data_IF_087323576092
#
_entry.id   IF_087323576092
#
_cell.length_a   1.000
_cell.length_b   1.000
_cell.length_c   1.000
_cell.angle_alpha   90.00
_cell.angle_beta   90.00
_cell.angle_gamma   90.00
#
_symmetry.space_group_name_H-M   'P 1'
#
loop_
_entity.id
_entity.type
_entity.pdbx_description
1 polymer ?
#
# COMPACT_ATOMS: atom_id res chain seq x y z
N UNK A 1 -3.22 -26.80 -41.91
CA UNK A 1 -4.75 -26.46 -41.01
C UNK A 1 -4.48 -26.10 -39.52
N UNK A 2 -3.79 -26.10 -38.52
CA UNK A 2 -3.23 -24.93 -37.17
C UNK A 2 -2.33 -24.20 -37.86
N UNK A 3 -1.57 -24.11 -38.73
CA UNK A 3 -0.70 -23.35 -39.07
C UNK A 3 -1.38 -21.60 -39.75
N UNK A 4 -2.11 -22.00 -40.72
CA UNK A 4 -3.27 -21.66 -41.49
C UNK A 4 -4.24 -20.46 -40.50
N UNK A 5 -4.69 -21.31 -39.32
CA UNK A 5 -5.80 -20.94 -38.26
C UNK A 5 -4.66 -19.85 -37.40
N UNK A 6 -3.83 -20.24 -37.26
CA UNK A 6 -2.90 -19.23 -36.29
C UNK A 6 -2.02 -18.01 -37.54
N UNK A 7 -1.67 -18.05 -38.42
CA UNK A 7 -1.66 -17.16 -39.67
C UNK A 7 -2.43 -16.55 -39.78
N UNK A 8 -4.09 -16.39 -39.64
CA UNK A 8 -5.40 -15.81 -39.90
C UNK A 8 -5.24 -15.09 -38.69
N UNK A 9 -5.22 -15.50 -37.47
CA UNK A 9 -5.38 -15.40 -36.46
C UNK A 9 -4.99 -13.33 -35.98
N UNK A 10 -3.49 -14.26 -36.25
CA UNK A 10 -2.49 -12.93 -36.24
C UNK A 10 -2.82 -11.43 -37.11
N UNK A 11 -3.18 -11.81 -38.02
CA UNK A 11 -3.20 -10.91 -39.21
C UNK A 11 -4.77 -10.25 -38.85
N UNK A 12 -5.80 -10.99 -38.32
CA UNK A 12 -7.25 -10.22 -37.28
C UNK A 12 -6.36 -8.84 -36.58
N UNK A 13 -5.78 -9.78 -35.91
CA UNK A 13 -5.09 -9.12 -34.52
C UNK A 13 -4.58 -7.37 -34.66
N UNK A 14 -3.37 -7.63 -35.78
CA UNK A 14 -2.98 -6.57 -36.58
C UNK A 14 -3.80 -5.92 -37.36
N UNK A 15 -5.14 -5.97 -37.64
CA UNK A 15 -5.62 -5.29 -38.73
C UNK A 15 -6.96 -4.74 -37.54
N UNK A 16 -6.64 -5.33 -36.61
CA UNK A 16 -7.67 -4.58 -35.06
C UNK A 16 -7.10 -3.48 -34.49
N UNK A 17 -5.90 -3.48 -35.14
CA UNK A 17 -4.74 -2.37 -33.78
C UNK A 17 -5.17 -1.18 -34.79
N UNK A 18 -5.86 0.36 -34.31
CA UNK A 18 -5.40 0.91 -34.94
C UNK A 18 -4.25 1.71 -34.54
N UNK A 19 -3.80 2.38 -35.42
CA UNK A 19 -2.52 2.98 -35.88
C UNK A 19 -2.61 4.27 -35.74
N UNK A 20 -3.12 4.26 -34.38
CA UNK A 20 -3.02 5.58 -33.41
C UNK A 20 -2.33 5.76 -31.91
N UNK A 21 -1.09 5.37 -31.73
CA UNK A 21 -0.54 4.92 -30.31
C UNK A 21 0.54 5.67 -29.86
N UNK A 22 0.16 7.00 -30.31
CA UNK A 22 1.06 7.89 -28.93
C UNK A 22 0.07 8.93 -28.09
N UNK A 23 -1.21 8.81 -28.56
CA UNK A 23 -1.70 10.45 -27.83
C UNK A 23 -3.17 9.76 -27.04
N UNK A 24 -3.58 8.67 -26.92
CA UNK A 24 -4.03 8.02 -25.75
C UNK A 24 -3.43 7.79 -24.34
N UNK A 25 -2.17 7.20 -24.82
CA UNK A 25 -1.11 7.10 -23.57
C UNK A 25 -0.51 8.22 -22.73
N UNK A 26 -0.67 9.43 -23.65
CA UNK A 26 -0.48 10.79 -22.68
C UNK A 26 -1.33 11.17 -21.95
N UNK A 27 -2.96 11.28 -22.43
CA UNK A 27 -4.07 11.30 -21.60
C UNK A 27 -4.31 10.40 -20.67
N UNK A 28 -3.83 9.16 -20.59
CA UNK A 28 -4.37 8.36 -19.70
C UNK A 28 -2.51 8.81 -18.60
N UNK A 29 -1.72 9.03 -18.93
CA UNK A 29 -0.64 9.04 -17.88
C UNK A 29 -0.99 10.49 -17.69
N UNK A 30 -1.46 11.73 -17.74
CA UNK A 30 -2.45 12.80 -16.90
C UNK A 30 -3.11 12.53 -16.38
N UNK A 31 -4.11 11.48 -16.13
CA UNK A 31 -5.07 10.39 -15.11
C UNK A 31 -4.37 10.22 -13.98
N UNK A 32 -3.09 9.35 -14.49
CA UNK A 32 -2.74 8.33 -13.54
C UNK A 32 -1.82 8.82 -12.13
N UNK A 33 -1.37 10.04 -12.61
CA UNK A 33 -0.89 10.67 -11.48
C UNK A 33 -1.64 11.89 -10.31
N UNK A 34 -2.75 11.17 -10.28
CA UNK A 34 -3.61 11.46 -8.99
C UNK A 34 -3.39 9.52 -8.53
N UNK A 35 -2.27 9.71 -7.75
CA UNK A 35 -2.23 8.48 -6.33
C UNK A 35 -3.46 8.65 -6.38
N UNK A 36 -4.26 7.86 -5.59
CA UNK A 36 -5.18 8.09 -4.72
C UNK A 36 -4.05 8.22 -3.31
N UNK A 37 -5.31 9.55 -2.67
CA UNK A 37 -4.50 10.28 -1.20
C UNK A 37 -4.62 8.88 -0.07
N UNK A 38 -3.21 8.49 0.02
CA UNK A 38 -2.97 7.73 0.89
C UNK A 38 -3.37 7.90 2.22
N UNK A 39 -4.09 6.44 2.59
CA UNK A 39 -4.97 6.76 4.17
C UNK A 39 -4.13 7.11 4.84
N UNK A 40 -3.75 8.06 5.75
CA UNK A 40 -2.99 8.76 6.54
C UNK A 40 -3.45 8.54 7.69
N UNK A 41 -3.15 6.93 8.47
CA UNK A 41 -3.33 6.53 9.81
C UNK A 41 -2.55 6.95 10.58
N UNK A 42 -3.28 8.45 11.89
CA UNK A 42 -2.19 8.80 12.66
C UNK A 42 -2.64 7.88 14.17
N UNK A 43 -1.67 7.35 15.09
CA UNK A 43 -1.54 7.12 15.92
C UNK A 43 -1.19 7.05 16.69
N UNK A 44 -1.22 7.47 18.11
CA UNK A 44 -0.73 8.33 18.90
C UNK A 44 0.00 8.03 19.56
N UNK A 45 1.27 8.44 20.09
CA UNK A 45 2.78 7.72 20.89
C UNK A 45 2.18 7.44 22.52
N UNK A 46 2.20 6.17 23.08
CA UNK A 46 1.73 5.23 23.95
C UNK A 46 3.25 6.15 25.21
N UNK A 47 3.22 6.97 26.08
CA UNK A 47 4.05 7.60 26.99
C UNK A 47 4.25 6.83 27.84
N UNK A 48 3.27 5.65 28.66
CA UNK A 48 3.01 5.07 29.94
C UNK A 48 2.87 5.99 31.04
N UNK A 49 2.43 6.81 30.40
CA UNK A 49 1.93 8.34 32.01
C UNK A 49 0.91 7.47 32.57
N UNK A 50 0.75 7.70 34.00
CA UNK A 50 -0.45 7.57 34.51
C UNK A 50 -1.88 8.31 34.02
N UNK A 51 -2.75 7.34 33.27
CA UNK A 51 -3.87 7.89 32.47
C UNK A 51 -3.89 7.38 30.98
N UNK A 52 -2.87 6.69 30.20
CA UNK A 52 -2.89 6.55 29.27
C UNK A 52 -3.19 4.97 29.37
N UNK A 53 -4.15 4.54 28.52
CA UNK A 53 -5.15 3.28 28.42
C UNK A 53 -4.19 2.64 27.27
N UNK A 54 -3.40 1.33 27.98
CA UNK A 54 -2.30 0.35 27.46
C UNK A 54 -3.54 -0.25 26.55
N UNK A 55 -4.59 -0.59 27.09
CA UNK A 55 -5.19 -1.42 25.52
C UNK A 55 -6.09 -0.85 24.57
N UNK A 56 -6.32 0.48 24.79
CA UNK A 56 -6.31 1.17 23.78
C UNK A 56 -5.47 1.79 22.57
N UNK A 57 -4.18 1.89 23.31
CA UNK A 57 -2.98 2.50 22.39
C UNK A 57 -2.84 0.63 21.82
N UNK A 58 -3.03 -0.27 22.54
CA UNK A 58 -2.86 -1.44 21.49
C UNK A 58 -3.67 -1.56 20.41
N UNK A 59 -4.83 -1.80 20.49
CA UNK A 59 -6.00 -1.53 19.91
C UNK A 59 -5.96 -0.66 18.69
N UNK A 60 -4.98 0.34 19.04
CA UNK A 60 -4.92 1.89 17.59
C UNK A 60 -3.93 0.92 16.77
N UNK A 61 -2.77 0.13 16.82
CA UNK A 61 -2.05 0.39 16.29
C UNK A 61 -1.81 -1.17 15.39
N UNK A 62 -2.70 -2.07 16.27
CA UNK A 62 -3.23 -3.20 15.77
C UNK A 62 -4.19 -2.87 14.53
N UNK A 63 -5.23 -2.01 14.51
CA UNK A 63 -6.12 -1.10 13.60
C UNK A 63 -5.35 -0.52 12.59
N UNK A 64 -4.63 -0.02 13.11
CA UNK A 64 -3.70 0.71 11.89
C UNK A 64 -3.00 0.05 11.39
N UNK A 65 -2.14 -1.19 11.64
CA UNK A 65 -1.59 -2.28 10.79
C UNK A 65 -2.41 -2.81 9.91
N UNK A 66 -4.04 -3.27 10.34
CA UNK A 66 -4.70 -4.41 9.63
C UNK A 66 -4.54 -3.13 8.24
N UNK A 67 -5.72 -1.49 8.42
CA UNK A 67 -5.69 -0.82 7.29
C UNK A 67 -4.35 -0.59 6.84
N UNK A 68 -3.15 -0.53 6.82
CA UNK A 68 -1.97 -0.03 6.15
C UNK A 68 -1.48 -1.21 5.50
N UNK A 69 -2.42 -2.69 5.89
CA UNK A 69 -2.25 -3.91 5.16
C UNK A 69 -0.26 -4.04 5.36
N UNK A 70 0.08 -3.79 6.74
CA UNK A 70 1.38 -4.13 7.11
C UNK A 70 1.28 -5.87 7.34
N UNK A 71 1.69 -6.63 6.36
CA UNK A 71 1.87 -8.29 6.54
C UNK A 71 3.39 -8.44 7.07
N UNK A 72 4.67 -7.77 6.56
CA UNK A 72 5.62 -8.15 6.44
C UNK A 72 6.17 -7.84 8.17
N UNK A 73 6.49 -8.92 8.65
CA UNK A 73 6.93 -8.59 10.18
C UNK A 73 7.50 -7.99 10.82
N UNK A 74 9.00 -7.92 9.89
CA UNK A 74 9.72 -6.33 10.68
C UNK A 74 9.37 -5.02 10.43
N UNK A 75 8.38 -4.58 9.45
CA UNK A 75 7.49 -3.75 9.53
C UNK A 75 6.50 -3.27 10.37
N UNK A 76 5.91 -4.55 10.96
CA UNK A 76 5.15 -4.65 12.13
C UNK A 76 5.95 -4.34 13.60
N UNK A 77 6.85 -4.79 13.92
CA UNK A 77 7.58 -4.44 15.02
C UNK A 77 8.32 -3.34 14.90
N UNK A 78 8.66 -2.78 13.57
CA UNK A 78 8.77 -1.39 13.54
C UNK A 78 8.14 -0.17 13.67
N UNK A 79 6.53 -0.78 13.35
CA UNK A 79 5.57 0.46 13.48
C UNK A 79 5.19 0.22 14.50
N UNK A 80 4.91 -0.72 15.16
CA UNK A 80 4.63 -0.34 17.07
C UNK A 80 5.43 -0.14 18.25
N UNK A 81 6.64 -0.72 17.81
CA UNK A 81 7.50 0.16 18.36
C UNK A 81 8.22 1.58 18.39
N UNK A 82 7.78 1.87 17.31
CA UNK A 82 8.02 3.47 16.93
C UNK A 82 6.78 4.26 17.40
N UNK A 83 5.48 3.61 17.88
CA UNK A 83 4.99 4.23 19.11
C UNK A 83 4.61 4.24 20.16
N UNK A 84 5.88 3.26 20.55
CA UNK A 84 6.17 3.44 22.34
C UNK A 84 6.74 4.88 22.49
N UNK A 85 6.88 6.02 23.55
CA UNK A 85 7.08 6.87 23.83
C UNK A 85 7.77 6.69 25.39
N UNK A 86 8.54 7.48 25.96
CA UNK A 86 9.33 8.08 26.99
C UNK A 86 9.89 6.12 27.88
N UNK A 87 9.26 5.75 28.78
CA UNK A 87 10.14 4.58 29.33
C UNK A 87 9.45 3.39 28.88
N UNK A 88 8.31 3.45 28.34
CA UNK A 88 7.70 2.17 27.63
C UNK A 88 8.81 1.58 26.47
N UNK A 89 9.49 2.68 25.49
CA UNK A 89 10.00 2.77 24.20
C UNK A 89 11.60 2.34 25.00
N UNK A 90 11.56 3.05 26.38
CA UNK A 90 13.50 2.27 26.42
C UNK A 90 13.34 0.96 26.96
N UNK A 91 12.42 0.90 27.67
CA UNK A 91 12.30 -1.04 28.25
C UNK A 91 11.98 -1.82 26.78
N UNK A 92 11.08 -1.47 26.05
CA UNK A 92 11.02 -2.46 24.79
C UNK A 92 12.48 -2.48 23.81
N UNK A 93 13.54 -1.50 24.37
CA UNK A 93 15.09 -1.41 23.44
C UNK A 93 15.90 -1.92 24.31
N UNK A 94 16.27 -2.57 25.31
CA UNK A 94 16.66 -3.59 26.35
C UNK A 94 16.65 -4.55 25.62
#
# INVERSE_FOLDING_TARGET
>A
MLDEYNKALVEHVKAQMPSSAPTALATMAQDVVRRPNPIQIEVDKFDSKGGDSFMLAFQSVESAMFIATIAYEPYRVGFATGKLGGFAKQWALT
#
